data_IF_305212495171
#
_entry.id   IF_305212495171
#
_cell.length_a   1.000
_cell.length_b   1.000
_cell.length_c   1.000
_cell.angle_alpha   90.00
_cell.angle_beta   90.00
_cell.angle_gamma   90.00
#
_symmetry.space_group_name_H-M   'P 1'
#
loop_
_entity.id
_entity.type
_entity.pdbx_description
1 polymer ?
#
# COMPACT_ATOMS: atom_id res chain seq x y z
N UNK A 1 -27.09 23.04 44.51
CA UNK A 1 -27.93 24.24 45.53
C UNK A 1 -28.72 25.21 44.25
N UNK A 2 -30.48 25.71 44.35
CA UNK A 2 -31.32 26.09 43.75
C UNK A 2 -30.93 26.02 41.56
N UNK A 3 -31.56 25.66 41.09
CA UNK A 3 -33.03 26.17 41.05
C UNK A 3 -33.59 25.07 39.19
N UNK A 4 -34.89 24.63 39.13
CA UNK A 4 -35.80 24.26 38.30
C UNK A 4 -35.49 24.37 36.80
N UNK A 5 -35.95 23.39 36.10
CA UNK A 5 -37.68 23.07 35.92
C UNK A 5 -38.20 24.38 34.57
N UNK A 6 -38.66 24.26 33.77
CA UNK A 6 -39.83 22.87 33.15
C UNK A 6 -39.91 23.04 31.97
N UNK A 7 -40.36 21.91 31.53
CA UNK A 7 -41.44 21.69 30.13
C UNK A 7 -42.38 22.40 28.38
N UNK A 8 -42.29 21.70 27.50
CA UNK A 8 -42.76 20.50 26.99
C UNK A 8 -43.40 21.31 25.85
N UNK A 9 -43.69 20.32 24.11
CA UNK A 9 -44.32 19.88 23.43
C UNK A 9 -44.62 19.45 22.48
N UNK A 10 -45.10 18.25 22.12
CA UNK A 10 -45.36 17.87 20.73
C UNK A 10 -46.10 18.57 19.72
N UNK A 11 -45.76 18.05 18.45
CA UNK A 11 -47.46 18.53 17.54
C UNK A 11 -46.87 17.05 16.47
N UNK A 12 -47.62 16.14 15.80
CA UNK A 12 -48.35 15.54 15.38
C UNK A 12 -48.97 15.96 13.37
N UNK A 13 -48.52 15.50 12.63
CA UNK A 13 -49.96 15.27 11.37
C UNK A 13 -48.59 15.19 10.67
N UNK A 14 -49.23 13.95 9.45
CA UNK A 14 -49.49 13.31 8.97
C UNK A 14 -50.97 13.63 7.72
N UNK A 15 -50.42 12.78 6.63
CA UNK A 15 -51.13 12.43 5.31
C UNK A 15 -51.84 13.08 4.15
N UNK A 16 -51.79 12.35 3.25
CA UNK A 16 -52.76 12.45 1.76
C UNK A 16 -51.96 12.56 0.72
N UNK A 17 -51.88 11.63 -0.27
CA UNK A 17 -52.44 11.42 -1.58
C UNK A 17 -53.78 12.02 -2.21
N UNK A 18 -53.12 11.11 -3.72
CA UNK A 18 -54.83 11.01 -4.77
C UNK A 18 -54.10 11.69 -6.03
N UNK A 19 -54.44 12.19 -6.90
CA UNK A 19 -54.69 11.04 -7.98
C UNK A 19 -55.00 11.30 -9.72
N UNK A 20 -55.65 10.89 -10.36
CA UNK A 20 -55.82 11.00 -11.52
C UNK A 20 -55.30 11.90 -12.68
N UNK A 21 -55.83 11.42 -14.23
CA UNK A 21 -56.40 10.13 -15.22
C UNK A 21 -56.23 10.20 -16.35
N UNK A 22 -56.23 9.24 -17.18
CA UNK A 22 -56.66 9.19 -18.94
C UNK A 22 -56.57 10.11 -19.49
N UNK A 23 -56.35 9.25 -20.96
CA UNK A 23 -56.59 8.30 -21.62
C UNK A 23 -56.82 8.50 -23.31
N UNK A 24 -56.30 8.20 -24.20
CA UNK A 24 -57.04 7.96 -25.57
C UNK A 24 -56.12 7.13 -26.73
N UNK A 25 -56.35 6.07 -27.12
CA UNK A 25 -55.95 5.14 -28.13
C UNK A 25 -56.05 5.76 -29.70
N UNK A 26 -54.84 4.97 -30.70
CA UNK A 26 -54.63 3.80 -30.99
C UNK A 26 -53.30 3.69 -31.58
N UNK A 27 -52.41 2.54 -32.23
CA UNK A 27 -52.73 1.52 -33.43
C UNK A 27 -51.05 0.95 -33.34
N UNK A 28 -51.41 -0.46 -33.02
CA UNK A 28 -50.34 -1.77 -32.77
C UNK A 28 -49.67 -2.77 -34.29
N UNK A 29 -49.04 -3.22 -34.06
CA UNK A 29 -47.90 -3.49 -33.38
C UNK A 29 -46.66 -3.91 -34.37
N UNK A 30 -45.73 -4.21 -33.46
CA UNK A 30 -44.41 -5.71 -33.47
C UNK A 30 -43.39 -4.95 -33.45
N UNK A 31 -42.16 -5.56 -32.33
CA UNK A 31 -41.93 -6.57 -32.09
C UNK A 31 -41.24 -6.77 -30.28
N UNK A 32 -41.16 -7.58 -29.58
CA UNK A 32 -40.75 -7.59 -28.24
C UNK A 32 -39.73 -8.09 -28.00
N UNK A 33 -38.20 -7.79 -27.92
CA UNK A 33 -37.26 -8.75 -26.97
C UNK A 33 -37.42 -8.20 -25.82
N UNK A 34 -37.33 -7.85 -25.14
CA UNK A 34 -37.14 -8.02 -23.45
C UNK A 34 -37.31 -8.92 -22.48
N UNK A 35 -36.32 -9.58 -21.98
CA UNK A 35 -35.83 -10.71 -21.00
C UNK A 35 -35.36 -9.64 -19.70
N UNK A 36 -36.48 -9.21 -18.51
CA UNK A 36 -36.01 -8.78 -17.51
C UNK A 36 -35.19 -10.05 -16.89
N UNK A 37 -34.00 -9.59 -15.68
CA UNK A 37 -32.93 -10.19 -15.21
C UNK A 37 -33.38 -10.89 -13.88
N UNK A 38 -33.20 -12.22 -13.92
CA UNK A 38 -33.52 -13.13 -12.90
C UNK A 38 -32.15 -12.93 -11.85
N UNK A 39 -32.93 -12.69 -10.62
CA UNK A 39 -32.69 -12.41 -9.03
C UNK A 39 -32.17 -13.34 -8.24
N UNK A 40 -31.50 -13.72 -7.44
CA UNK A 40 -31.00 -14.67 -6.77
C UNK A 40 -32.21 -15.43 -5.95
N UNK A 41 -33.72 -14.95 -5.97
CA UNK A 41 -34.29 -15.36 -4.73
C UNK A 41 -34.84 -16.28 -4.70
N UNK A 42 -35.32 -17.01 -6.22
CA UNK A 42 -36.24 -17.80 -6.66
C UNK A 42 -35.92 -19.36 -7.03
N UNK A 43 -34.35 -19.69 -6.36
CA UNK A 43 -34.07 -20.96 -6.96
C UNK A 43 -33.83 -21.78 -6.06
N UNK A 44 -34.34 -22.04 -4.99
CA UNK A 44 -34.45 -22.85 -3.97
C UNK A 44 -35.38 -23.58 -3.42
N UNK A 45 -36.39 -23.66 -4.41
CA UNK A 45 -37.65 -24.41 -3.61
C UNK A 45 -38.26 -25.47 -5.12
N UNK A 46 -37.04 -26.16 -5.28
CA UNK A 46 -37.59 -27.82 -6.01
C UNK A 46 -36.32 -28.19 -6.45
N UNK A 47 -36.11 -29.23 -5.47
CA UNK A 47 -36.39 -30.79 -6.06
C UNK A 47 -35.76 -31.59 -4.89
N UNK A 48 -36.69 -32.05 -4.03
CA UNK A 48 -36.34 -33.29 -3.83
C UNK A 48 -36.66 -34.50 -4.42
N UNK A 49 -35.59 -35.55 -4.36
CA UNK A 49 -35.49 -36.72 -4.99
C UNK A 49 -33.87 -37.34 -4.94
N UNK A 50 -34.16 -38.75 -4.20
CA UNK A 50 -32.60 -39.41 -4.61
C UNK A 50 -32.84 -40.09 -5.66
N UNK A 51 -31.47 -40.11 -6.51
CA UNK A 51 -31.14 -41.24 -7.47
C UNK A 51 -29.99 -41.72 -7.91
N UNK A 52 -29.37 -42.30 -7.35
CA UNK A 52 -27.97 -43.49 -7.24
C UNK A 52 -27.66 -43.94 -8.41
N UNK A 53 -27.13 -43.42 -9.71
CA UNK A 53 -26.74 -43.97 -10.96
C UNK A 53 -25.39 -44.65 -10.35
N UNK A 54 -25.18 -45.79 -10.56
CA UNK A 54 -23.57 -46.69 -11.11
C UNK A 54 -23.26 -46.54 -12.49
N UNK A 55 -22.30 -45.94 -12.93
CA UNK A 55 -22.00 -45.95 -14.33
C UNK A 55 -20.35 -47.29 -14.92
N UNK A 56 -20.72 -48.02 -14.94
CA UNK A 56 -19.13 -48.94 -15.25
C UNK A 56 -18.81 -48.08 -17.05
N UNK A 57 -17.23 -48.40 -17.17
CA UNK A 57 -16.69 -47.79 -17.95
C UNK A 57 -16.86 -48.49 -19.19
N UNK A 58 -17.13 -47.70 -20.45
CA UNK A 58 -17.35 -48.55 -21.09
C UNK A 58 -17.65 -47.53 -22.72
N UNK A 59 -16.32 -47.25 -23.84
CA UNK A 59 -16.75 -46.19 -24.74
C UNK A 59 -17.99 -45.64 -25.36
N UNK A 60 -17.38 -44.12 -25.48
CA UNK A 60 -17.78 -43.11 -26.27
C UNK A 60 -18.23 -43.42 -27.91
N UNK A 61 -19.79 -43.79 -28.67
CA UNK A 61 -19.99 -43.29 -29.59
C UNK A 61 -20.54 -42.21 -29.48
N UNK A 62 -20.11 -40.85 -30.57
CA UNK A 62 -20.40 -39.70 -30.54
C UNK A 62 -21.75 -40.15 -31.42
N UNK A 63 -22.87 -39.65 -31.19
CA UNK A 63 -24.09 -39.43 -32.30
C UNK A 63 -24.81 -37.88 -31.89
N UNK A 64 -25.41 -37.40 -32.41
CA UNK A 64 -25.79 -36.19 -32.86
C UNK A 64 -27.39 -36.09 -31.81
N UNK A 65 -27.75 -35.21 -30.53
CA UNK A 65 -29.17 -35.40 -30.15
C UNK A 65 -29.58 -34.20 -30.38
N UNK A 66 -30.39 -33.60 -31.49
CA UNK A 66 -31.48 -32.60 -31.42
C UNK A 66 -32.67 -33.06 -30.59
N UNK A 67 -33.00 -33.22 -29.20
CA UNK A 67 -34.47 -33.72 -29.00
C UNK A 67 -33.87 -33.37 -27.57
N UNK A 68 -35.50 -32.36 -27.62
CA UNK A 68 -35.62 -31.71 -25.81
C UNK A 68 -35.32 -32.60 -24.99
N UNK A 69 -34.39 -32.09 -24.21
CA UNK A 69 -34.76 -32.61 -22.59
C UNK A 69 -33.66 -31.87 -21.64
N UNK A 70 -34.07 -31.04 -20.97
CA UNK A 70 -33.10 -30.57 -19.39
C UNK A 70 -31.83 -30.63 -19.74
N UNK A 71 -31.73 -29.05 -19.78
CA UNK A 71 -29.95 -29.26 -19.44
C UNK A 71 -29.22 -29.66 -18.29
N UNK A 72 -29.26 -30.74 -17.68
CA UNK A 72 -28.20 -31.16 -16.76
C UNK A 72 -27.21 -30.98 -17.35
N UNK A 73 -26.35 -29.45 -16.67
CA UNK A 73 -25.02 -29.21 -16.78
C UNK A 73 -24.86 -30.30 -15.54
N UNK A 74 -24.05 -31.33 -16.00
CA UNK A 74 -23.20 -32.49 -15.80
C UNK A 74 -22.66 -31.80 -15.56
N UNK A 75 -22.26 -31.50 -13.88
CA UNK A 75 -20.97 -30.75 -13.35
C UNK A 75 -19.53 -32.20 -13.76
N UNK A 76 -18.88 -31.75 -14.58
CA UNK A 76 -17.72 -32.83 -15.17
C UNK A 76 -16.55 -32.76 -13.67
N UNK A 77 -17.01 -33.53 -13.09
CA UNK A 77 -15.95 -34.04 -12.13
C UNK A 77 -14.54 -34.43 -13.02
N UNK A 78 -14.10 -32.95 -12.66
CA UNK A 78 -12.55 -33.16 -12.90
C UNK A 78 -11.97 -34.38 -11.63
N UNK A 79 -11.38 -35.36 -11.98
CA UNK A 79 -10.63 -36.23 -11.46
C UNK A 79 -9.44 -35.79 -11.14
N UNK A 80 -8.68 -35.12 -10.07
CA UNK A 80 -7.82 -34.61 -9.75
C UNK A 80 -6.76 -35.32 -8.54
N UNK A 81 -7.21 -36.32 -8.47
CA UNK A 81 -6.72 -37.58 -6.95
C UNK A 81 -6.69 -36.34 -5.74
N UNK A 82 -7.61 -35.46 -4.74
CA UNK A 82 -7.33 -34.71 -4.10
C UNK A 82 -5.72 -34.84 -2.84
N UNK A 83 -6.03 -36.34 -2.38
CA UNK A 83 -5.21 -36.24 -1.73
C UNK A 83 -3.62 -36.13 -2.25
N UNK A 84 -3.46 -36.54 -3.78
CA UNK A 84 -2.13 -36.10 -3.93
C UNK A 84 -1.85 -34.53 -4.15
N UNK A 85 -2.88 -33.82 -4.28
CA UNK A 85 -2.69 -32.55 -4.59
C UNK A 85 -2.65 -31.77 -3.76
N UNK A 86 -3.27 -32.01 -2.29
CA UNK A 86 -2.92 -31.77 -1.16
C UNK A 86 -1.32 -32.00 -0.48
N UNK A 87 -0.72 -33.36 -0.73
CA UNK A 87 0.26 -33.83 -0.41
C UNK A 87 1.46 -32.56 -1.25
N UNK A 88 1.17 -32.63 -2.34
CA UNK A 88 2.28 -31.73 -3.50
C UNK A 88 2.15 -30.27 -2.70
N UNK A 89 0.80 -29.78 -2.84
CA UNK A 89 1.26 -28.46 -1.99
C UNK A 89 1.87 -27.98 -0.74
N UNK A 90 1.90 -28.75 0.13
CA UNK A 90 2.39 -29.27 1.58
C UNK A 90 4.28 -29.33 1.43
N UNK A 91 4.51 -30.29 -0.03
CA UNK A 91 5.48 -30.62 -0.05
C UNK A 91 6.46 -28.98 -0.40
N UNK A 92 5.53 -28.42 -1.13
CA UNK A 92 6.35 -27.22 -1.99
C UNK A 92 6.28 -26.17 -0.58
N UNK A 93 5.37 -25.73 -0.19
CA UNK A 93 5.13 -25.13 0.89
C UNK A 93 6.60 -25.43 1.88
N UNK A 94 6.46 -26.18 2.29
CA UNK A 94 8.23 -27.09 2.89
C UNK A 94 9.12 -26.69 2.24
N UNK A 95 9.30 -27.22 0.99
CA UNK A 95 10.50 -26.96 0.34
C UNK A 95 11.14 -25.42 -0.08
N UNK A 96 9.98 -24.62 -0.41
CA UNK A 96 9.96 -22.92 -0.62
C UNK A 96 10.48 -22.20 1.29
N UNK A 97 9.97 -22.98 1.88
CA UNK A 97 11.03 -22.20 3.30
C UNK A 97 11.93 -22.71 3.81
N UNK A 98 12.11 -24.28 3.60
CA UNK A 98 13.84 -24.87 3.58
C UNK A 98 14.52 -23.54 2.73
N UNK A 99 14.43 -23.56 1.88
CA UNK A 99 14.85 -22.61 0.67
C UNK A 99 15.65 -21.56 1.05
N UNK A 100 13.66 -20.36 1.64
CA UNK A 100 14.35 -19.15 1.73
C UNK A 100 15.02 -19.11 3.22
N UNK A 101 15.25 -20.44 3.83
CA UNK A 101 15.93 -20.33 5.48
C UNK A 101 17.42 -19.77 5.50
N UNK A 102 17.37 -18.28 5.12
CA UNK A 102 18.21 -17.39 5.27
C UNK A 102 19.06 -16.72 6.53
N UNK A 103 20.16 -16.39 6.55
CA UNK A 103 20.78 -15.67 7.74
C UNK A 103 21.17 -14.54 7.53
N UNK A 104 20.92 -13.54 6.94
CA UNK A 104 22.07 -12.03 6.37
C UNK A 104 22.97 -11.77 7.71
N UNK A 105 22.76 -12.15 8.87
CA UNK A 105 23.80 -11.68 9.71
C UNK A 105 23.09 -10.26 10.70
N UNK A 106 23.90 -9.54 11.30
CA UNK A 106 23.86 -8.41 12.22
C UNK A 106 23.68 -7.08 10.57
N UNK A 107 22.50 -6.45 10.61
CA UNK A 107 22.53 -5.37 9.70
C UNK A 107 23.96 -4.24 10.41
N UNK A 108 24.44 -3.78 9.91
CA UNK A 108 24.80 -2.94 10.43
C UNK A 108 24.28 -1.36 10.02
N UNK A 109 24.50 -0.51 11.13
CA UNK A 109 24.11 0.67 11.24
C UNK A 109 25.28 2.04 11.09
N UNK A 110 25.03 3.25 10.82
CA UNK A 110 26.20 3.81 9.98
C UNK A 110 27.23 4.32 11.44
N UNK A 111 26.75 4.22 12.38
CA UNK A 111 27.55 4.61 13.93
C UNK A 111 27.71 5.75 14.67
N UNK A 112 26.46 6.37 13.85
CA UNK A 112 25.94 8.01 14.07
C UNK A 112 25.75 7.94 15.67
N UNK A 113 25.35 6.53 16.29
CA UNK A 113 24.77 6.49 17.84
C UNK A 113 26.33 6.27 18.72
N UNK A 114 27.51 6.64 18.29
CA UNK A 114 28.63 6.67 19.16
C UNK A 114 28.58 7.67 19.03
N UNK A 115 28.75 9.01 17.99
CA UNK A 115 29.03 10.19 17.64
C UNK A 115 27.56 11.11 18.81
N UNK A 116 26.57 11.20 18.16
CA UNK A 116 25.50 11.46 18.84
C UNK A 116 24.79 11.10 20.11
N UNK A 117 25.21 11.02 21.05
CA UNK A 117 25.14 10.51 22.30
C UNK A 117 23.56 10.81 22.62
N UNK A 118 23.09 12.29 22.04
CA UNK A 118 22.26 12.80 23.06
C UNK A 118 20.82 12.27 21.54
N UNK A 119 21.00 11.64 20.97
CA UNK A 119 20.40 10.86 20.15
C UNK A 119 19.81 12.28 18.80
N UNK A 120 20.18 12.76 18.66
CA UNK A 120 19.92 13.66 17.94
C UNK A 120 20.16 13.33 16.34
N UNK A 121 20.78 12.53 16.36
CA UNK A 121 20.78 12.10 15.11
C UNK A 121 20.17 11.06 14.97
N UNK A 122 18.75 10.75 15.49
CA UNK A 122 18.15 9.58 15.46
C UNK A 122 16.53 9.75 15.23
N UNK A 123 15.57 9.14 14.54
CA UNK A 123 14.65 9.19 14.80
C UNK A 123 13.79 9.29 16.22
N UNK A 124 12.97 10.60 16.46
CA UNK A 124 12.55 10.60 17.58
C UNK A 124 11.00 11.65 17.60
N UNK A 125 10.59 11.59 16.28
CA UNK A 125 9.44 12.21 16.25
C UNK A 125 8.42 11.19 17.13
N UNK A 126 7.58 12.35 17.43
CA UNK A 126 5.99 11.67 18.58
C UNK A 126 7.07 11.57 19.93
N UNK A 127 8.09 11.31 19.96
CA UNK A 127 8.81 11.15 21.64
C UNK A 127 8.55 12.62 22.54
N UNK A 128 9.30 12.34 23.53
CA UNK A 128 9.62 13.44 24.23
C UNK A 128 10.53 14.58 23.58
N UNK A 129 10.52 15.62 23.87
CA UNK A 129 12.20 16.63 23.70
C UNK A 129 12.33 17.53 24.57
N UNK A 130 13.23 18.31 25.14
CA UNK A 130 13.66 19.81 25.22
C UNK A 130 12.78 20.89 24.35
N UNK A 131 13.25 21.82 24.96
CA UNK A 131 12.84 23.10 24.62
C UNK A 131 13.49 23.64 23.27
N UNK A 132 14.45 22.77 22.77
CA UNK A 132 15.51 23.28 21.37
C UNK A 132 15.29 21.96 20.43
N UNK A 133 14.21 21.11 21.10
CA UNK A 133 14.11 19.31 20.10
C UNK A 133 14.96 18.52 20.13
N UNK A 134 15.51 18.53 21.44
CA UNK A 134 16.40 17.28 21.55
C UNK A 134 16.13 16.42 22.00
N UNK A 135 15.91 14.87 22.06
CA UNK A 135 15.53 14.14 22.42
C UNK A 135 15.49 13.76 24.10
N UNK A 136 14.53 13.45 24.64
CA UNK A 136 14.61 13.55 25.97
C UNK A 136 15.48 12.18 26.35
N UNK A 137 16.67 11.72 27.20
CA UNK A 137 17.15 10.19 26.77
C UNK A 137 16.10 8.72 27.57
N UNK A 138 15.11 9.39 28.11
CA UNK A 138 14.39 8.30 28.83
C UNK A 138 13.58 7.77 27.58
N UNK A 139 12.41 8.59 26.73
CA UNK A 139 11.73 8.82 26.23
C UNK A 139 12.69 7.80 25.06
N UNK A 140 13.57 8.15 24.57
CA UNK A 140 14.17 7.74 23.28
C UNK A 140 14.93 6.33 23.53
N UNK A 141 15.18 5.95 24.92
CA UNK A 141 15.39 4.73 25.53
C UNK A 141 14.28 3.61 25.67
N UNK A 142 13.04 3.83 25.89
CA UNK A 142 11.65 3.65 25.78
C UNK A 142 11.81 2.94 24.62
N UNK A 143 11.39 3.72 23.68
CA UNK A 143 11.11 3.40 22.14
C UNK A 143 12.30 1.95 21.67
N UNK A 144 13.65 2.18 21.93
CA UNK A 144 14.88 1.30 21.75
C UNK A 144 14.47 0.17 22.43
N UNK A 145 13.93 0.48 23.61
CA UNK A 145 13.73 -1.38 24.68
C UNK A 145 12.58 -1.83 23.84
N UNK A 146 11.45 -0.96 23.36
CA UNK A 146 10.30 -1.88 23.09
C UNK A 146 10.79 -2.91 21.42
N UNK A 147 11.73 -1.79 20.79
CA UNK A 147 12.11 -2.57 19.73
C UNK A 147 12.53 -3.77 19.65
N UNK A 148 13.97 -3.67 20.49
CA UNK A 148 14.14 -4.87 21.21
C UNK A 148 13.59 -5.94 21.70
N UNK A 149 12.51 -5.64 22.41
CA UNK A 149 11.69 -6.72 23.12
C UNK A 149 10.50 -7.27 22.52
N UNK A 150 10.26 -6.78 21.39
CA UNK A 150 9.16 -6.94 20.50
C UNK A 150 7.78 -7.29 21.16
N UNK A 151 7.91 -6.89 22.34
CA UNK A 151 6.63 -7.20 23.23
C UNK A 151 5.75 -5.88 22.91
N UNK A 152 4.40 -6.31 22.82
CA UNK A 152 3.11 -5.15 22.53
C UNK A 152 3.45 -4.27 24.07
N UNK A 153 3.19 -5.05 25.14
CA UNK A 153 3.04 -4.48 26.51
C UNK A 153 4.29 -3.17 26.55
N UNK A 154 5.18 -3.07 25.47
CA UNK A 154 6.37 -2.53 25.99
C UNK A 154 6.34 -1.37 25.13
N UNK A 155 5.71 -1.46 23.84
CA UNK A 155 5.16 -0.36 22.69
C UNK A 155 4.02 0.53 23.90
N UNK A 156 3.29 -0.34 23.97
CA UNK A 156 2.26 1.09 25.12
C UNK A 156 3.18 1.32 25.98
N UNK A 157 4.03 1.41 26.85
CA UNK A 157 5.15 1.64 27.66
C UNK A 157 6.29 3.14 27.04
N UNK A 158 5.84 3.10 25.56
CA UNK A 158 6.62 4.59 25.20
C UNK A 158 6.25 5.67 25.76
N UNK A 159 7.23 6.49 26.17
CA UNK A 159 7.12 8.06 26.35
C UNK A 159 7.30 8.60 25.38
N UNK A 160 5.84 9.39 25.17
CA UNK A 160 5.55 10.16 24.03
C UNK A 160 5.56 11.75 24.32
N UNK A 161 5.77 12.47 23.57
CA UNK A 161 5.51 14.29 23.81
C UNK A 161 4.47 14.56 23.93
N UNK A 162 3.65 14.33 23.25
CA UNK A 162 1.87 14.51 23.41
C UNK A 162 1.34 13.00 24.38
N UNK A 163 0.92 13.05 25.84
CA UNK A 163 0.47 12.47 26.70
C UNK A 163 -1.21 12.58 26.46
N UNK A 164 -1.92 10.86 25.78
CA UNK A 164 -3.60 11.08 25.90
C UNK A 164 -3.49 11.39 24.03
N UNK A 165 -2.54 11.64 23.26
CA UNK A 165 -2.30 11.65 21.94
C UNK A 165 -3.05 13.01 21.49
N UNK A 166 -2.90 13.23 19.98
CA UNK A 166 -3.36 14.09 18.95
C UNK A 166 -2.72 14.02 17.37
N UNK A 167 -3.87 14.42 16.48
CA UNK A 167 -3.64 13.87 15.43
C UNK A 167 -2.29 13.62 14.65
N UNK A 168 -1.06 13.98 15.26
CA UNK A 168 0.15 13.51 14.82
C UNK A 168 0.91 13.48 15.53
N UNK A 169 0.77 12.79 16.92
CA UNK A 169 1.48 12.30 17.85
C UNK A 169 1.80 10.85 18.18
N UNK A 170 0.78 10.19 17.31
CA UNK A 170 1.19 8.47 17.66
C UNK A 170 2.60 8.05 16.89
N UNK A 171 3.05 7.14 17.30
CA UNK A 171 4.05 6.06 16.53
C UNK A 171 3.53 5.61 14.91
N UNK A 172 3.86 5.47 13.76
CA UNK A 172 3.18 4.76 12.96
C UNK A 172 3.84 3.57 12.49
N UNK A 173 3.15 2.34 13.55
CA UNK A 173 3.17 0.76 13.15
C UNK A 173 4.91 0.20 13.33
N UNK A 174 5.73 0.74 14.93
CA UNK A 174 6.75 0.27 14.73
C UNK A 174 7.17 -1.14 15.22
N UNK A 175 5.74 -1.59 15.30
CA UNK A 175 5.51 -3.13 15.72
C UNK A 175 5.33 -4.06 14.07
N UNK A 176 5.46 -2.99 12.80
CA UNK A 176 4.63 -4.23 11.47
C UNK A 176 5.69 -5.06 11.84
N UNK A 177 7.22 -5.04 11.49
CA UNK A 177 8.28 -5.70 10.85
C UNK A 177 8.23 -6.69 11.75
N UNK A 178 7.05 -7.33 12.99
CA UNK A 178 7.06 -8.52 13.94
C UNK A 178 6.48 -9.66 13.57
N UNK A 179 5.96 -9.49 12.26
CA UNK A 179 5.33 -10.43 11.81
C UNK A 179 6.04 -11.02 10.80
N UNK A 180 5.68 -12.63 10.97
CA UNK A 180 6.08 -13.28 9.56
C UNK A 180 5.62 -13.75 8.51
N UNK A 181 5.73 -13.44 7.11
CA UNK A 181 5.04 -13.30 5.93
C UNK A 181 4.77 -15.22 5.80
N UNK A 182 3.83 -15.34 5.21
CA UNK A 182 3.90 -17.02 4.70
C UNK A 182 4.27 -17.10 3.17
N UNK A 183 4.76 -16.38 2.44
CA UNK A 183 5.15 -16.60 1.49
C UNK A 183 6.08 -15.18 1.19
N UNK A 184 7.58 -15.08 0.42
CA UNK A 184 8.22 -14.21 -0.14
C UNK A 184 9.60 -14.39 1.09
N UNK A 185 10.58 -13.10 1.15
CA UNK A 185 11.65 -13.03 1.95
C UNK A 185 10.55 -12.62 3.25
N UNK A 186 11.53 -13.05 4.19
CA UNK A 186 10.93 -12.24 5.84
C UNK A 186 11.58 -11.27 5.97
N UNK A 187 11.15 -10.34 6.27
CA UNK A 187 11.35 -8.81 6.74
C UNK A 187 12.60 -8.49 7.24
N UNK A 188 13.08 -9.78 7.92
CA UNK A 188 14.81 -9.59 8.57
C UNK A 188 15.60 -9.97 7.65
N UNK A 189 15.30 -10.84 6.34
CA UNK A 189 16.41 -11.45 5.85
C UNK A 189 16.76 -10.56 4.64
N UNK A 190 16.37 -9.25 4.55
CA UNK A 190 16.35 -8.11 3.75
C UNK A 190 17.56 -7.45 3.98
N UNK A 191 18.32 -6.93 3.04
CA UNK A 191 19.61 -6.20 3.52
C UNK A 191 19.18 -4.33 2.29
N UNK A 192 20.01 -3.41 3.06
CA UNK A 192 20.16 -2.33 2.98
C UNK A 192 21.32 -1.71 2.89
N UNK A 193 21.84 -0.99 2.55
CA UNK A 193 23.02 0.08 2.69
C UNK A 193 23.00 0.80 3.96
N UNK A 194 23.79 0.96 5.22
CA UNK A 194 23.94 2.37 5.95
C UNK A 194 23.57 3.36 5.24
N UNK A 195 22.79 4.38 6.08
CA UNK A 195 22.58 5.71 5.74
C UNK A 195 23.60 6.12 5.85
N UNK A 196 23.92 7.41 5.09
CA UNK A 196 25.28 8.05 5.20
C UNK A 196 24.96 8.92 6.75
N UNK A 197 26.33 9.00 7.29
CA UNK A 197 26.66 9.91 8.38
C UNK A 197 25.84 11.03 8.67
N UNK A 198 24.94 11.60 9.73
CA UNK A 198 24.74 12.86 10.15
C UNK A 198 25.74 14.09 9.56
N UNK A 199 26.83 13.63 9.78
CA UNK A 199 28.55 14.60 9.49
C UNK A 199 28.55 14.20 8.15
N UNK A 200 28.64 13.45 7.18
CA UNK A 200 29.01 13.27 6.04
C UNK A 200 28.51 14.07 4.93
N UNK A 201 29.54 14.35 4.41
CA UNK A 201 28.74 15.62 2.74
C UNK A 201 27.79 15.29 1.63
N UNK A 202 27.80 13.51 2.04
CA UNK A 202 26.28 13.05 1.09
C UNK A 202 25.09 13.86 2.06
N UNK A 203 25.03 13.48 3.22
CA UNK A 203 23.99 14.15 4.00
C UNK A 203 23.55 15.74 3.50
N UNK A 204 24.77 16.30 3.92
CA UNK A 204 24.70 18.12 3.40
C UNK A 204 24.19 17.60 2.31
N UNK A 205 24.69 17.57 0.91
CA UNK A 205 24.01 17.63 -0.26
C UNK A 205 22.98 16.95 -0.57
N UNK A 206 22.40 15.86 0.56
CA UNK A 206 20.78 15.11 0.05
C UNK A 206 20.12 16.48 0.82
N UNK A 207 20.55 17.11 2.37
CA UNK A 207 19.52 18.11 2.83
C UNK A 207 19.47 19.51 1.55
N UNK A 208 20.47 19.74 1.24
CA UNK A 208 20.59 21.04 -0.27
C UNK A 208 20.00 20.49 -1.07
N UNK A 209 19.88 19.41 -1.47
CA UNK A 209 18.79 19.21 -3.01
C UNK A 209 17.52 19.13 -2.33
N UNK A 210 16.90 18.96 -0.64
CA UNK A 210 15.22 19.21 -0.57
C UNK A 210 15.31 20.29 -0.44
N UNK A 211 16.23 21.54 -0.10
CA UNK A 211 15.63 22.54 -0.07
C UNK A 211 15.64 23.49 -1.38
N UNK A 212 16.91 23.13 -2.79
CA UNK A 212 16.36 23.45 -3.86
C UNK A 212 14.98 23.07 -4.04
N UNK A 213 14.61 21.85 -3.97
CA UNK A 213 13.03 21.39 -4.23
C UNK A 213 12.34 21.73 -4.01
N UNK A 214 12.58 22.34 -2.61
CA UNK A 214 11.57 23.28 -2.09
C UNK A 214 11.21 24.67 -2.64
N UNK A 215 12.61 25.29 -2.83
CA UNK A 215 11.78 26.44 -3.60
C UNK A 215 11.71 26.58 -5.26
N UNK A 216 12.19 25.29 -5.81
CA UNK A 216 11.94 25.21 -7.17
C UNK A 216 10.44 24.49 -7.19
N UNK A 217 9.33 24.30 -6.38
CA UNK A 217 8.13 23.22 -6.53
C UNK A 217 7.43 23.74 -7.03
N UNK A 218 7.50 25.50 -7.49
CA UNK A 218 6.28 26.13 -8.25
C UNK A 218 6.65 26.11 -9.53
N UNK A 219 8.19 25.86 -10.24
CA UNK A 219 8.42 25.80 -11.04
C UNK A 219 7.89 25.05 -12.17
N UNK A 220 7.59 24.49 -13.30
CA UNK A 220 7.04 23.78 -14.09
C UNK A 220 8.50 23.65 -14.56
N UNK A 221 8.44 21.89 -15.20
CA UNK A 221 9.56 21.32 -15.34
C UNK A 221 10.22 21.40 -16.90
N UNK A 222 8.76 21.95 -17.63
CA UNK A 222 9.34 22.51 -18.61
C UNK A 222 9.83 23.40 -19.33
N UNK A 223 9.78 24.75 -18.30
CA UNK A 223 10.83 25.87 -18.08
C UNK A 223 12.36 26.06 -16.95
N UNK A 224 12.23 24.43 -17.08
CA UNK A 224 14.40 24.08 -16.06
C UNK A 224 14.97 24.52 -17.15
N UNK A 225 15.04 24.52 -18.45
CA UNK A 225 15.92 24.52 -18.97
C UNK A 225 16.27 26.31 -19.78
N UNK A 226 15.09 27.27 -19.22
CA UNK A 226 15.49 28.41 -19.31
C UNK A 226 15.44 29.39 -18.20
N UNK A 227 14.99 29.11 -16.90
CA UNK A 227 14.81 29.26 -15.43
C UNK A 227 16.17 29.56 -15.13
N UNK A 228 15.97 30.54 -14.68
CA UNK A 228 17.13 30.97 -13.93
C UNK A 228 17.51 30.43 -12.27
N UNK A 229 16.65 30.72 -12.07
CA UNK A 229 16.90 29.98 -10.62
C UNK A 229 17.32 28.34 -10.47
N UNK A 230 16.73 27.87 -11.50
CA UNK A 230 16.95 26.38 -11.96
C UNK A 230 18.75 26.41 -11.91
N UNK A 231 19.04 27.34 -13.14
CA UNK A 231 20.27 27.60 -13.42
C UNK A 231 21.22 28.02 -11.83
N UNK A 232 20.68 28.58 -10.86
CA UNK A 232 21.39 29.08 -9.22
C UNK A 232 21.21 27.25 -8.81
N UNK A 233 20.20 26.61 -8.80
CA UNK A 233 20.23 25.78 -8.15
C UNK A 233 21.72 24.07 -8.95
N UNK A 234 21.58 24.52 -9.99
CA UNK A 234 22.68 23.51 -10.63
C UNK A 234 23.63 23.74 -10.55
N UNK A 235 23.94 25.03 -10.38
CA UNK A 235 25.39 25.61 -9.86
C UNK A 235 25.59 25.51 -9.17
N UNK A 236 25.06 25.59 -8.29
CA UNK A 236 25.37 24.91 -6.43
C UNK A 236 25.51 23.78 -5.94
N UNK A 237 24.52 22.60 -6.56
CA UNK A 237 24.55 21.18 -6.75
C UNK A 237 26.21 20.71 -7.64
N UNK A 238 26.37 21.75 -8.43
CA UNK A 238 28.12 20.79 -9.00
C UNK A 238 29.28 20.96 -8.30
N UNK A 239 28.71 21.75 -7.21
CA UNK A 239 30.24 21.98 -6.28
C UNK A 239 29.75 20.94 -4.98
N UNK A 240 29.02 20.57 -4.78
CA UNK A 240 29.06 19.64 -3.82
C UNK A 240 29.62 18.18 -3.89
N UNK A 241 30.32 18.18 -2.84
CA UNK A 241 31.53 17.26 -2.82
C UNK A 241 30.92 15.71 -2.49
N UNK A 242 29.34 15.80 -1.65
CA UNK A 242 28.99 14.66 -1.73
C UNK A 242 28.13 14.04 -3.00
N UNK A 243 28.26 14.91 -4.04
CA UNK A 243 27.53 14.50 -5.50
C UNK A 243 28.33 13.50 -6.05
N UNK A 244 29.79 13.66 -5.65
CA UNK A 244 30.62 13.22 -6.75
C UNK A 244 31.19 11.37 -6.75
N UNK A 245 30.78 11.11 -7.63
CA UNK A 245 31.33 9.56 -7.73
C UNK A 245 30.00 8.64 -7.24
N UNK A 246 28.97 9.13 -6.87
CA UNK A 246 27.85 8.06 -7.22
C UNK A 246 27.16 8.15 -8.16
N UNK A 247 26.76 6.69 -8.59
CA UNK A 247 26.08 5.84 -9.75
C UNK A 247 24.75 6.30 -9.60
N UNK A 248 24.06 6.86 -8.91
CA UNK A 248 22.60 6.69 -8.22
C UNK A 248 21.73 8.07 -9.10
N UNK A 249 22.83 8.96 -9.55
CA UNK A 249 22.22 10.11 -10.65
C UNK A 249 23.41 10.53 -11.58
N UNK A 250 22.93 10.96 -12.85
CA UNK A 250 23.67 11.48 -13.77
C UNK A 250 24.52 12.85 -13.06
N UNK A 251 25.71 12.61 -13.53
CA UNK A 251 26.49 14.25 -13.30
C UNK A 251 28.01 13.88 -14.18
N UNK A 252 28.18 15.49 -14.56
CA UNK A 252 27.01 16.63 -13.89
C UNK A 252 25.95 16.75 -13.81
N UNK A 253 25.48 17.90 -13.13
CA UNK A 253 23.62 17.90 -12.96
C UNK A 253 23.90 19.39 -14.23
N UNK A 254 22.61 19.29 -14.71
CA UNK A 254 22.03 20.10 -15.51
C UNK A 254 20.46 20.23 -15.41
N UNK A 255 19.70 21.56 -16.09
CA UNK A 255 18.69 21.85 -16.02
C UNK A 255 18.29 20.57 -16.29
N UNK A 256 17.88 19.94 -16.88
CA UNK A 256 17.38 18.48 -18.24
C UNK A 256 17.56 17.09 -16.41
N UNK A 257 18.16 16.97 -16.06
CA UNK A 257 18.56 15.85 -14.91
C UNK A 257 18.50 16.38 -13.89
N UNK A 258 18.45 17.77 -12.99
CA UNK A 258 18.37 17.87 -11.71
C UNK A 258 16.75 17.40 -11.27
N UNK A 259 17.08 17.05 -9.91
CA UNK A 259 15.80 15.67 -9.38
C UNK A 259 15.98 14.70 -10.10
N UNK A 260 16.55 14.18 -10.86
CA UNK A 260 16.23 12.60 -11.63
C UNK A 260 17.74 11.66 -11.29
N UNK A 261 16.70 10.73 -10.58
CA UNK A 261 17.92 9.27 -10.28
C UNK A 261 17.94 8.87 -11.32
N UNK A 262 18.90 7.54 -11.42
CA UNK A 262 19.82 6.93 -12.50
C UNK A 262 20.06 5.21 -11.89
N UNK A 263 19.13 4.40 -12.21
CA UNK A 263 19.46 3.19 -12.05
C UNK A 263 20.90 2.36 -12.76
N UNK A 264 21.16 2.94 -13.58
CA UNK A 264 21.76 2.32 -14.81
C UNK A 264 22.22 3.42 -15.60
N UNK A 265 23.32 3.50 -16.73
CA UNK A 265 23.59 4.86 -17.40
C UNK A 265 22.61 4.37 -18.68
N UNK A 266 22.21 5.79 -19.06
CA UNK A 266 21.37 5.56 -19.71
C UNK A 266 19.98 5.00 -20.22
N UNK A 267 19.22 4.94 -18.79
CA UNK A 267 18.28 4.68 -18.21
C UNK A 267 17.37 5.44 -18.67
N UNK A 268 16.26 5.03 -18.49
CA UNK A 268 14.91 5.89 -18.96
C UNK A 268 14.33 6.83 -18.11
N UNK A 269 15.21 7.31 -17.06
CA UNK A 269 14.33 8.25 -15.88
C UNK A 269 15.11 9.65 -16.34
N UNK A 270 16.36 9.51 -16.72
CA UNK A 270 17.01 10.43 -17.90
C UNK A 270 16.80 11.45 -18.96
N UNK A 271 15.36 10.39 -19.25
CA UNK A 271 15.27 10.90 -20.94
C UNK A 271 13.82 11.18 -21.00
N UNK A 272 13.65 12.71 -21.98
CA UNK A 272 12.50 12.66 -22.19
C UNK A 272 11.91 13.55 -21.04
N UNK A 273 10.29 13.78 -21.04
CA UNK A 273 9.84 14.84 -19.73
C UNK A 273 10.55 14.23 -18.36
N UNK A 274 9.93 14.74 -17.58
CA UNK A 274 10.12 14.95 -16.10
C UNK A 274 9.50 13.83 -15.59
N UNK A 275 8.00 14.08 -15.82
CA UNK A 275 6.48 13.12 -15.41
C UNK A 275 6.75 12.30 -16.14
N UNK A 276 6.12 10.38 -15.54
CA UNK A 276 6.41 9.56 -16.32
C UNK A 276 4.99 9.68 -16.94
N UNK A 277 4.60 9.11 -18.28
CA UNK A 277 3.75 8.98 -19.35
C UNK A 277 3.06 8.32 -18.44
N UNK A 278 2.83 7.41 -17.65
CA UNK A 278 1.71 6.70 -16.89
C UNK A 278 1.50 7.49 -15.96
N UNK A 279 1.57 8.81 -15.86
CA UNK A 279 0.84 9.65 -14.71
C UNK A 279 -0.08 10.29 -15.46
N UNK A 280 0.48 10.83 -17.27
CA UNK A 280 -0.03 11.90 -17.50
C UNK A 280 -1.29 11.47 -18.99
N UNK A 281 -1.05 10.12 -18.97
CA UNK A 281 -1.63 9.21 -20.20
C UNK A 281 -3.04 9.07 -19.51
N UNK A 282 -3.84 9.10 -19.90
CA UNK A 282 -5.48 8.15 -19.79
C UNK A 282 -5.68 6.72 -19.58
#
# INVERSE_FOLDING_TARGET
>A
MKTSSASNEKKKGNAGKSRHSNGNEAKLPVDQSESSPLTRRNFLGSVGGVATLALAAGSIPLEPLFDEKHSVVGAAVVDYQPAARAAASRNYRTSTAKDEHINVGVQPDNGDTLSFTDFSGSFSKGLQHDGLGVPNAASWLSLKYALQSGRHSDYEKIIVGTPGGGPNSRLNGPQGSLAFDLEGLDSHALVIPPAPTVASAQTAAEAIEHYWGALLADIPFTQYPTNSLVAQAVTDMNKLSGLKGNNQYPFPITPQNLFRGQFFEGDGNVQGPYISQFLVQP
#
